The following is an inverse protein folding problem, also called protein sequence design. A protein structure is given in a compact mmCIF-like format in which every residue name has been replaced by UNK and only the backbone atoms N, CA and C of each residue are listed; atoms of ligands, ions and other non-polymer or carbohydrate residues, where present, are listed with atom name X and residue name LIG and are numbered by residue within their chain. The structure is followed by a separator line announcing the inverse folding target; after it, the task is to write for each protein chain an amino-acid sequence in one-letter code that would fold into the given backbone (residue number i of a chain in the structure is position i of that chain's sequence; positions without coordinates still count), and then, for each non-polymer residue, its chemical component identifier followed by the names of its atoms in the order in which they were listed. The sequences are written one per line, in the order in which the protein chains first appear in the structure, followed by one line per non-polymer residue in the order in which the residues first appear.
data_IF_262747082854
#
_entry.id   IF_262747082854
#
_cell.length_a   1.000
_cell.length_b   1.000
_cell.length_c   1.000
_cell.angle_alpha   90.00
_cell.angle_beta   90.00
_cell.angle_gamma   90.00
#
_symmetry.space_group_name_H-M   'P 1'
#
loop_
_entity.id
_entity.type
_entity.pdbx_description
1 polymer ?
#
# COMPACT_ATOMS: atom_id res chain seq x y z
N UNK A 1 11.97 6.26 27.31
CA UNK A 1 11.48 7.43 27.72
C UNK A 1 11.89 8.86 26.76
N UNK A 2 10.54 9.59 26.20
CA UNK A 2 11.21 10.49 25.98
C UNK A 2 11.60 11.95 26.47
N UNK A 3 13.18 12.55 26.16
CA UNK A 3 13.39 13.54 27.09
C UNK A 3 13.05 14.91 26.30
N UNK A 4 12.89 14.74 24.81
CA UNK A 4 12.71 16.19 23.91
C UNK A 4 12.47 16.15 22.32
N UNK A 5 11.22 16.78 21.99
CA UNK A 5 11.07 16.80 20.39
C UNK A 5 11.78 17.98 19.94
N UNK A 6 12.93 17.39 18.94
CA UNK A 6 14.13 18.14 18.16
C UNK A 6 13.39 19.15 17.37
N UNK A 7 12.43 18.67 16.77
CA UNK A 7 11.66 18.75 15.08
C UNK A 7 10.39 18.05 14.60
N UNK A 8 9.30 18.33 13.90
CA UNK A 8 8.00 17.82 13.77
C UNK A 8 7.62 18.42 12.20
N UNK A 9 7.55 17.14 11.86
CA UNK A 9 7.81 17.13 10.07
C UNK A 9 6.33 16.73 10.00
N UNK A 10 5.14 17.24 9.66
CA UNK A 10 4.16 16.84 9.35
C UNK A 10 3.52 16.15 8.22
N UNK A 11 4.66 16.87 7.43
CA UNK A 11 4.12 16.46 5.54
C UNK A 11 4.76 15.17 5.34
N UNK A 12 5.78 14.51 6.29
CA UNK A 12 6.50 13.25 6.30
C UNK A 12 6.03 11.88 7.17
N UNK A 13 4.80 12.73 8.37
CA UNK A 13 4.67 11.68 9.59
C UNK A 13 6.17 11.53 10.06
N UNK A 14 7.00 12.37 10.22
CA UNK A 14 8.03 12.34 10.47
C UNK A 14 8.37 13.09 12.15
N UNK A 15 9.16 12.83 13.32
CA UNK A 15 9.68 13.34 14.58
C UNK A 15 10.87 13.05 15.17
N UNK A 16 11.32 14.21 14.88
CA UNK A 16 13.01 14.33 15.75
C UNK A 16 13.12 14.32 17.03
N UNK A 17 13.57 13.58 17.81
CA UNK A 17 13.54 13.53 19.10
C UNK A 17 14.81 13.09 20.01
N UNK A 18 14.83 12.98 21.05
CA UNK A 18 16.20 13.16 21.97
C UNK A 18 15.27 12.20 22.85
N UNK A 19 16.14 11.09 23.71
CA UNK A 19 15.70 9.93 24.34
C UNK A 19 16.11 8.70 24.48
N UNK A 20 15.99 8.32 25.44
CA UNK A 20 16.40 7.01 25.78
C UNK A 20 15.36 5.76 25.00
N UNK A 21 15.48 4.67 24.19
CA UNK A 21 15.13 3.59 23.94
C UNK A 21 15.32 2.36 24.39
N UNK A 22 14.22 1.65 24.87
CA UNK A 22 14.25 0.40 25.47
C UNK A 22 14.08 -0.67 24.54
N UNK A 23 14.94 -1.71 24.45
CA UNK A 23 14.78 -2.19 23.22
C UNK A 23 14.33 -4.26 23.87
N UNK A 24 13.09 -4.83 23.74
CA UNK A 24 13.19 -5.93 24.52
C UNK A 24 13.68 -7.00 22.90
N UNK A 25 14.11 -8.29 23.66
CA UNK A 25 14.78 -9.23 22.19
C UNK A 25 14.00 -9.52 21.80
N UNK A 26 12.23 -9.50 22.24
CA UNK A 26 10.74 -10.73 22.14
C UNK A 26 10.41 -9.16 20.93
N UNK A 27 10.68 -7.80 21.00
CA UNK A 27 10.02 -6.59 20.18
C UNK A 27 10.56 -6.51 18.65
N UNK A 28 9.89 -6.10 17.90
CA UNK A 28 10.37 -6.15 16.44
C UNK A 28 11.34 -4.55 16.35
N UNK A 29 12.40 -5.22 15.54
CA UNK A 29 13.49 -3.94 15.48
C UNK A 29 14.02 -4.16 13.98
N UNK A 30 14.36 -2.96 13.50
CA UNK A 30 15.33 -3.05 12.23
C UNK A 30 16.38 -2.28 11.83
N UNK A 31 17.46 -2.46 11.76
CA UNK A 31 18.92 -1.99 11.60
C UNK A 31 18.54 -1.01 10.80
N UNK A 32 19.30 0.19 10.63
CA UNK A 32 19.07 1.33 9.87
C UNK A 32 20.25 1.16 8.39
N UNK A 33 19.61 1.07 7.18
CA UNK A 33 20.78 0.90 6.05
C UNK A 33 22.23 2.35 6.02
N UNK A 34 22.91 1.40 5.34
CA UNK A 34 23.96 2.62 5.24
C UNK A 34 23.99 3.13 4.03
N UNK A 35 22.59 2.87 3.25
CA UNK A 35 23.15 3.27 1.71
C UNK A 35 21.72 4.07 1.41
N UNK A 36 20.76 4.11 2.71
CA UNK A 36 19.61 5.25 2.25
C UNK A 36 20.07 6.33 3.83
N UNK A 37 19.05 7.42 3.31
CA UNK A 37 19.19 8.09 4.65
C UNK A 37 18.15 7.72 5.92
N UNK A 38 18.39 8.20 6.82
CA UNK A 38 17.35 7.64 7.77
C UNK A 38 15.97 7.84 7.76
N UNK A 39 15.57 9.27 7.40
CA UNK A 39 13.80 9.74 6.58
C UNK A 39 13.38 8.83 6.05
N UNK A 40 14.12 8.78 4.60
CA UNK A 40 13.66 7.68 3.17
C UNK A 40 13.72 6.56 4.39
N UNK A 41 14.59 5.47 4.92
CA UNK A 41 14.65 4.41 5.85
C UNK A 41 13.30 4.14 6.59
N UNK A 42 13.12 5.37 7.73
CA UNK A 42 12.06 5.56 8.08
C UNK A 42 10.34 5.19 7.55
N UNK A 43 10.56 5.94 6.50
CA UNK A 43 9.22 6.77 5.62
C UNK A 43 8.59 5.17 5.09
N UNK A 44 9.83 4.44 5.01
CA UNK A 44 9.45 2.70 4.09
C UNK A 44 9.22 1.49 5.35
N UNK A 45 9.84 2.04 6.87
CA UNK A 45 9.54 1.34 7.48
C UNK A 45 7.99 1.31 8.30
N UNK A 46 7.64 2.66 8.01
CA UNK A 46 6.48 3.14 8.38
C UNK A 46 4.65 2.06 7.40
N UNK A 47 5.28 1.20 6.82
CA UNK A 47 4.77 0.82 5.65
C UNK A 47 5.25 -0.86 5.75
N UNK A 48 6.42 -1.04 6.16
CA UNK A 48 7.01 -2.22 5.71
C UNK A 48 6.39 -3.84 5.51
N UNK A 49 5.32 -3.81 6.67
CA UNK A 49 4.25 -5.08 5.98
C UNK A 49 3.81 -4.98 5.06
N UNK A 50 3.80 -4.18 4.17
CA UNK A 50 2.73 -3.76 2.94
C UNK A 50 2.99 -4.83 1.84
N UNK A 51 4.24 -4.48 1.13
CA UNK A 51 4.84 -5.56 -0.09
C UNK A 51 4.96 -6.72 0.28
N UNK A 52 5.28 -7.12 1.36
CA UNK A 52 5.86 -8.78 1.86
C UNK A 52 4.12 -9.61 1.94
N UNK A 53 3.29 -8.85 1.84
CA UNK A 53 2.28 -9.61 2.52
C UNK A 53 1.39 -9.55 0.96
N UNK A 54 1.62 -8.86 -0.01
CA UNK A 54 0.99 -8.31 -1.28
C UNK A 54 2.55 -9.91 -2.19
N UNK A 55 3.13 -9.74 -1.69
CA UNK A 55 4.12 -11.09 -2.42
C UNK A 55 4.16 -12.84 -1.67
N UNK A 56 3.22 -12.61 -0.86
CA UNK A 56 2.83 -14.24 0.13
C UNK A 56 1.64 -14.45 -0.62
N UNK A 57 0.54 -12.91 -0.67
CA UNK A 57 -0.56 -13.07 -1.37
C UNK A 57 -0.69 -13.51 -2.67
N UNK A 58 -0.34 -12.84 -3.50
CA UNK A 58 -0.51 -12.61 -5.13
C UNK A 58 0.28 -14.07 -5.73
N UNK A 59 -0.42 -14.81 -6.38
CA UNK A 59 -0.36 -15.64 -7.27
C UNK A 59 0.63 -15.14 -9.06
N UNK A 60 1.04 -16.42 -9.60
CA UNK A 60 1.50 -15.82 -10.70
C UNK A 60 -0.23 -16.01 -11.58
N UNK A 61 0.39 -14.68 -12.38
CA UNK A 61 -0.73 -14.56 -13.65
C UNK A 61 -2.26 -13.52 -12.77
N UNK A 62 -2.36 -14.06 -11.73
CA UNK A 62 -3.05 -12.97 -10.58
C UNK A 62 -3.73 -11.70 -11.53
N UNK A 63 -4.99 -10.89 -11.59
CA UNK A 63 -5.21 -9.63 -11.79
C UNK A 63 -5.49 -8.92 -10.48
N UNK A 64 -4.81 -7.91 -9.90
CA UNK A 64 -4.65 -7.23 -8.62
C UNK A 64 -5.17 -5.84 -8.84
N UNK A 65 -6.24 -5.23 -7.85
CA UNK A 65 -6.70 -4.05 -7.70
C UNK A 65 -5.82 -3.54 -6.75
N UNK A 66 -4.96 -2.31 -6.68
CA UNK A 66 -4.58 -1.37 -5.40
C UNK A 66 -5.21 -0.34 -5.10
N UNK A 67 -5.73 -0.29 -4.11
CA UNK A 67 -7.14 1.00 -3.92
C UNK A 67 -6.14 1.28 -2.98
N UNK A 68 -5.99 3.42 -3.52
CA UNK A 68 -4.85 3.79 -2.83
C UNK A 68 -3.29 3.83 -3.14
N UNK A 69 -3.35 3.57 -4.44
CA UNK A 69 -1.83 2.80 -5.47
C UNK A 69 -1.06 3.76 -5.55
N UNK A 70 -1.47 5.73 -5.48
CA UNK A 70 -0.34 6.34 -5.16
C UNK A 70 0.42 6.88 -4.22
N UNK A 71 -0.47 6.22 -3.11
CA UNK A 71 0.39 6.02 -1.84
C UNK A 71 1.21 5.63 -1.46
N UNK A 72 1.69 5.27 0.16
CA UNK A 72 3.74 5.15 0.26
C UNK A 72 3.40 3.56 0.38
N UNK A 73 1.93 3.26 0.72
CA UNK A 73 1.67 1.53 1.01
C UNK A 73 1.48 1.08 -0.51
N UNK A 74 0.52 1.84 -0.75
CA UNK A 74 0.12 1.80 -2.39
C UNK A 74 0.66 1.35 -3.22
N UNK A 75 1.72 2.47 -3.74
CA UNK A 75 2.92 1.95 -4.73
C UNK A 75 3.57 0.91 -4.58
N UNK A 76 4.41 0.63 -3.24
CA UNK A 76 4.92 -0.46 -2.60
C UNK A 76 3.76 -2.02 -3.06
N UNK A 77 2.93 -2.12 -3.12
CA UNK A 77 1.67 -2.78 -3.60
C UNK A 77 1.79 -3.22 -4.48
N UNK A 78 1.54 -2.04 -5.31
CA UNK A 78 1.74 -2.16 -6.82
C UNK A 78 3.10 -2.72 -7.63
N UNK A 79 4.14 -2.13 -6.83
CA UNK A 79 5.47 -2.28 -7.47
C UNK A 79 5.46 -4.13 -7.06
N UNK A 80 5.27 -4.53 -5.68
CA UNK A 80 5.02 -5.99 -5.71
C UNK A 80 4.39 -6.73 -6.04
N UNK A 81 3.06 -6.39 -6.58
CA UNK A 81 1.88 -7.08 -7.23
C UNK A 81 2.83 -7.29 -8.83
N UNK A 82 2.90 -6.25 -9.52
CA UNK A 82 3.68 -6.52 -10.72
C UNK A 82 4.84 -7.94 -10.80
N UNK A 83 5.57 -7.77 -9.78
CA UNK A 83 6.83 -8.11 -9.73
C UNK A 83 5.76 -9.88 -9.17
N UNK A 84 5.35 -9.96 -8.15
CA UNK A 84 4.49 -11.43 -8.10
C UNK A 84 3.70 -12.04 -9.03
N UNK A 85 2.88 -11.28 -9.78
CA UNK A 85 2.07 -11.39 -10.72
C UNK A 85 2.25 -12.20 -12.28
N UNK A 86 3.63 -11.44 -12.22
CA UNK A 86 4.67 -11.29 -13.64
C UNK A 86 3.78 -11.25 -14.65
N UNK A 87 4.54 -11.77 -16.04
CA UNK A 87 4.45 -11.15 -17.55
C UNK A 87 2.92 -11.30 -17.47
N UNK A 88 2.30 -12.49 -17.28
CA UNK A 88 0.80 -13.05 -17.49
C UNK A 88 -0.40 -12.21 -16.39
N UNK A 89 0.31 -11.43 -15.39
CA UNK A 89 -0.68 -11.07 -14.31
C UNK A 89 -1.52 -9.53 -14.71
N UNK A 90 -2.21 -8.98 -14.44
CA UNK A 90 -2.65 -7.31 -14.16
C UNK A 90 -2.63 -6.77 -13.29
N UNK A 91 -1.91 -5.50 -13.05
CA UNK A 91 -1.96 -4.81 -11.98
C UNK A 91 -3.10 -3.76 -12.16
N UNK A 92 -4.03 -3.07 -11.52
CA UNK A 92 -4.93 -2.13 -11.68
C UNK A 92 -4.68 -1.16 -10.29
N UNK A 93 -4.24 0.23 -10.44
CA UNK A 93 -3.70 0.91 -9.42
C UNK A 93 -5.65 2.16 -9.35
N UNK A 94 -5.80 2.45 -8.46
CA UNK A 94 -6.97 2.93 -8.67
C UNK A 94 -6.33 4.25 -7.09
N UNK A 95 -6.37 5.81 -7.61
CA UNK A 95 -6.14 6.68 -7.07
C UNK A 95 -6.70 8.14 -6.83
N UNK A 96 -7.07 8.38 -6.29
CA UNK A 96 -7.82 10.12 -6.08
C UNK A 96 -7.31 10.93 -6.72
N UNK A 97 -6.00 11.37 -6.11
CA UNK A 97 -5.21 12.40 -6.60
C UNK A 97 -4.80 12.56 -7.62
N UNK A 98 -5.16 13.26 -8.81
CA UNK A 98 -4.56 13.27 -9.96
C UNK A 98 -2.92 13.10 -10.45
N UNK A 99 -2.24 14.42 -9.42
CA UNK A 99 -0.71 14.24 -9.99
C UNK A 99 0.46 12.60 -8.95
N UNK A 100 -0.30 12.09 -7.44
CA UNK A 100 -0.41 10.70 -8.00
C UNK A 100 -0.72 9.44 -8.44
N UNK A 101 -1.63 9.61 -9.23
CA UNK A 101 -1.79 8.80 -10.41
C UNK A 101 -0.99 8.90 -11.50
N UNK A 102 -0.64 10.16 -11.63
CA UNK A 102 0.70 10.89 -12.94
C UNK A 102 1.79 9.62 -12.51
N UNK A 103 2.62 10.16 -11.29
CA UNK A 103 3.69 9.43 -10.61
C UNK A 103 3.08 7.88 -10.61
N UNK A 104 2.59 7.00 -10.56
CA UNK A 104 1.52 5.78 -10.45
C UNK A 104 1.77 5.56 -12.03
N UNK A 105 1.39 6.29 -12.88
CA UNK A 105 1.80 6.02 -14.50
C UNK A 105 2.79 5.94 -15.19
N UNK A 106 3.91 7.17 -14.49
CA UNK A 106 4.75 6.97 -14.88
C UNK A 106 6.29 5.87 -13.95
N UNK A 107 5.91 5.46 -13.01
CA UNK A 107 6.59 4.17 -12.38
C UNK A 107 6.03 2.89 -13.15
N UNK A 108 4.98 2.87 -14.44
CA UNK A 108 5.03 1.50 -15.09
C UNK A 108 4.61 0.00 -14.36
N UNK A 109 4.34 -0.15 -12.76
CA UNK A 109 4.05 -0.69 -12.18
C UNK A 109 2.31 -1.27 -12.16
N UNK A 110 1.69 -0.26 -12.66
CA UNK A 110 -0.07 -0.78 -13.03
C UNK A 110 -0.08 -0.81 -14.97
N UNK A 111 -1.10 -1.82 -15.20
CA UNK A 111 -1.22 -1.86 -16.64
C UNK A 111 -2.58 -0.72 -16.74
N UNK A 112 -3.20 -0.46 -15.99
CA UNK A 112 -4.26 0.36 -15.31
C UNK A 112 -4.56 1.54 -14.41
N UNK A 113 -4.50 2.88 -14.67
CA UNK A 113 -4.29 3.59 -13.45
C UNK A 113 -5.82 3.97 -13.24
N UNK A 114 -6.66 3.77 -12.88
CA UNK A 114 -7.85 4.43 -12.63
C UNK A 114 -8.07 5.98 -11.97
N UNK A 115 -8.34 6.89 -11.95
CA UNK A 115 -8.53 7.74 -11.16
C UNK A 115 -9.79 8.19 -10.50
N UNK A 116 -10.52 7.57 -9.40
CA UNK A 116 -11.30 7.26 -8.74
C UNK A 116 -11.43 7.51 -7.29
N UNK A 117 -12.27 7.94 -6.61
CA UNK A 117 -12.71 8.23 -5.10
C UNK A 117 -13.13 6.75 -5.02
N UNK A 118 -12.02 5.58 -4.12
CA UNK A 118 -12.07 4.59 -3.35
C UNK A 118 -13.60 4.75 -2.51
N UNK A 119 -14.34 5.76 -1.89
CA UNK A 119 -15.37 5.62 -1.35
C UNK A 119 -16.72 5.67 -2.09
N UNK A 120 -16.36 5.40 -3.24
CA UNK A 120 -17.61 5.47 -4.45
C UNK A 120 -17.60 3.95 -4.86
N UNK A 121 -18.20 2.96 -4.60
CA UNK A 121 -17.74 1.45 -4.57
C UNK A 121 -19.15 1.15 -6.24
N UNK A 122 -19.45 2.08 -6.68
CA UNK A 122 -20.14 1.88 -7.87
C UNK A 122 -19.34 2.33 -8.88
N UNK A 123 -18.68 3.58 -8.93
CA UNK A 123 -18.20 4.31 -9.51
C UNK A 123 -16.48 3.30 -9.72
N UNK A 124 -15.83 2.84 -8.71
CA UNK A 124 -14.59 1.87 -8.54
C UNK A 124 -14.98 0.63 -9.86
N UNK A 125 -15.71 0.12 -9.14
CA UNK A 125 -16.59 -1.32 -10.01
C UNK A 125 -16.83 -0.96 -11.03
N UNK A 126 -17.26 0.18 -11.60
CA UNK A 126 -17.29 0.13 -13.06
C UNK A 126 -16.07 0.32 -14.09
N UNK A 127 -15.16 0.95 -13.36
CA UNK A 127 -13.65 0.92 -14.21
C UNK A 127 -13.21 0.38 -13.47
N UNK A 128 -13.02 -0.53 -12.72
CA UNK A 128 -11.83 -2.04 -12.50
C UNK A 128 -12.25 -2.77 -13.32
N UNK A 129 -13.80 -3.33 -13.57
CA UNK A 129 -13.99 -4.18 -14.51
C UNK A 129 -13.80 -4.00 -15.59
N UNK A 130 -14.18 -2.42 -16.41
CA UNK A 130 -13.63 -1.90 -17.70
C UNK A 130 -12.32 -1.99 -17.43
N UNK A 131 -11.32 -1.88 -16.96
CA UNK A 131 -9.50 -2.07 -16.69
C UNK A 131 -9.01 -3.48 -17.05
N UNK A 132 -10.67 -4.63 -16.58
CA UNK A 132 -10.07 -5.48 -16.43
C UNK A 132 -11.28 -6.67 -17.09
N UNK A 133 -11.10 -6.28 -18.56
CA UNK A 133 -11.94 -7.16 -19.33
C UNK A 133 -13.24 -7.56 -19.34
N UNK A 134 -14.12 -6.48 -18.53
CA UNK A 134 -15.21 -6.85 -17.63
C UNK A 134 -15.20 -7.88 -16.36
N UNK A 135 -14.35 -8.53 -15.93
CA UNK A 135 -14.17 -9.25 -14.88
C UNK A 135 -13.81 -8.72 -13.47
N UNK A 136 -14.19 -8.89 -12.66
CA UNK A 136 -13.57 -8.93 -10.78
C UNK A 136 -11.91 -9.73 -11.27
N UNK A 137 -11.26 -9.14 -10.11
CA UNK A 137 -9.97 -9.44 -9.80
C UNK A 137 -9.41 -10.23 -8.96
N UNK A 138 -8.64 -10.80 -8.97
CA UNK A 138 -8.41 -12.29 -8.27
C UNK A 138 -8.15 -11.65 -6.38
N UNK A 139 -7.42 -10.78 -6.36
CA UNK A 139 -6.88 -9.90 -5.17
C UNK A 139 -7.25 -8.67 -5.06
N UNK A 140 -7.24 -7.31 -4.25
CA UNK A 140 -7.22 -6.41 -3.88
C UNK A 140 -6.53 -5.99 -2.40
N UNK A 141 -5.97 -5.40 -2.64
CA UNK A 141 -5.48 -4.10 -1.70
C UNK A 141 -6.01 -3.28 -1.44
N UNK A 142 -6.46 -2.73 -0.09
CA UNK A 142 -6.95 -1.47 0.15
C UNK A 142 -5.62 -1.16 0.96
N UNK A 143 -5.18 0.00 0.43
CA UNK A 143 -4.04 0.50 1.30
C UNK A 143 -4.55 2.42 0.84
N UNK A 144 -5.80 2.54 1.22
CA UNK A 144 -6.51 3.63 1.12
C UNK A 144 -6.69 4.60 2.91
N UNK A 145 -6.47 5.65 3.10
CA UNK A 145 -6.02 6.02 4.41
C UNK A 145 -7.66 6.80 4.56
N UNK A 146 -8.89 6.46 3.89
CA UNK A 146 -10.14 6.94 4.54
C UNK A 146 -10.95 6.09 4.73
N UNK A 147 -12.41 6.46 5.50
CA UNK A 147 -12.79 5.48 5.58
C UNK A 147 -13.77 5.37 4.64
N UNK A 148 -14.54 4.13 4.90
CA UNK A 148 -15.52 4.14 3.59
C UNK A 148 -15.24 3.15 2.57
N UNK A 149 -14.21 2.44 2.17
CA UNK A 149 -13.51 2.29 1.12
C UNK A 149 -14.04 0.48 1.10
N UNK A 150 -14.44 -0.01 1.97
CA UNK A 150 -14.82 -1.60 2.34
C UNK A 150 -15.12 -2.36 0.74
N UNK A 151 -16.15 -1.55 0.61
CA UNK A 151 -17.41 -2.32 -0.54
C UNK A 151 -16.73 -1.98 -1.65
N UNK A 152 -15.68 -1.29 -1.83
CA UNK A 152 -15.37 -0.45 -3.25
C UNK A 152 -14.09 -1.74 -3.66
N UNK A 153 -13.37 -2.46 -2.22
CA UNK A 153 -12.49 -3.42 -2.35
C UNK A 153 -13.29 -4.74 -2.32
N UNK A 154 -14.40 -5.17 -2.21
CA UNK A 154 -15.09 -6.36 -1.82
C UNK A 154 -15.94 -6.12 -3.41
N UNK A 155 -16.17 -5.52 -3.81
CA UNK A 155 -16.80 -5.25 -5.27
C UNK A 155 -16.19 -6.08 -6.36
N UNK A 156 -15.01 -5.41 -6.38
CA UNK A 156 -14.36 -5.82 -7.77
C UNK A 156 -13.53 -7.03 -7.61
N UNK A 157 -13.83 -7.27 -6.28
CA UNK A 157 -13.04 -8.98 -6.03
C UNK A 157 -13.93 -9.86 -6.61
N UNK A 158 -13.39 -11.37 -7.09
CA UNK A 158 -13.92 -11.94 -7.77
C UNK A 158 -14.45 -13.01 -6.71
N UNK A 159 -16.01 -13.77 -7.02
CA UNK A 159 -15.88 -15.10 -6.17
C UNK A 159 -14.86 -15.78 -5.53
N UNK A 160 -14.39 -16.26 -3.91
CA UNK A 160 -13.70 -16.84 -3.78
C UNK A 160 -12.04 -16.22 -3.72
N UNK A 161 -12.13 -14.52 -4.39
CA UNK A 161 -10.72 -13.84 -3.94
C UNK A 161 -10.51 -13.40 -3.00
N UNK A 162 -9.48 -12.94 -2.70
CA UNK A 162 -8.87 -12.31 -1.83
C UNK A 162 -9.33 -10.53 -1.61
N UNK A 163 -9.82 -10.17 -0.38
CA UNK A 163 -9.34 -8.75 0.22
C UNK A 163 -8.53 -8.68 1.26
N UNK A 164 -7.07 -7.90 0.99
CA UNK A 164 -6.18 -7.35 1.88
C UNK A 164 -6.39 -5.82 2.79
N UNK A 165 -6.44 -5.76 3.64
CA UNK A 165 -7.16 -4.72 4.27
C UNK A 165 -5.85 -3.93 5.09
N UNK A 166 -4.94 -3.14 3.98
CA UNK A 166 -3.79 -2.72 5.24
C UNK A 166 -4.51 -1.03 5.99
N UNK A 167 -5.07 -0.31 5.49
CA UNK A 167 -5.28 0.86 6.17
C UNK A 167 -6.34 0.71 7.24
N UNK A 168 -5.47 1.56 8.21
CA UNK A 168 -5.72 1.32 9.71
C UNK A 168 -7.36 2.12 9.49
N UNK A 169 -7.58 2.90 8.47
CA UNK A 169 -9.06 3.57 8.71
C UNK A 169 -10.06 2.25 8.04
N UNK A 170 -9.62 0.89 7.91
CA UNK A 170 -10.76 0.25 7.42
C UNK A 170 -11.82 -0.33 8.65
N UNK A 171 -13.09 -0.24 8.68
CA UNK A 171 -13.87 -0.83 9.43
C UNK A 171 -14.35 -2.38 9.10
N UNK A 172 -14.31 -3.19 9.59
CA UNK A 172 -13.93 -4.57 9.54
C UNK A 172 -15.15 -5.25 10.04
N UNK A 173 -15.87 -4.82 11.20
CA UNK A 173 -17.59 -4.75 10.78
C UNK A 173 -18.06 -4.21 9.23
N UNK A 174 -17.90 -3.58 8.62
CA UNK A 174 -18.53 -3.05 7.81
C UNK A 174 -18.05 -3.87 6.44
N UNK A 175 -16.64 -4.34 6.09
CA UNK A 175 -16.40 -5.37 5.46
C UNK A 175 -17.06 -6.61 5.94
N UNK A 176 -16.93 -7.13 7.12
CA UNK A 176 -17.86 -8.37 7.09
C UNK A 176 -19.24 -8.19 6.70
N UNK A 177 -19.89 -7.43 7.52
CA UNK A 177 -21.63 -7.20 6.90
C UNK A 177 -21.61 -6.62 5.45
N UNK A 178 -20.83 -6.04 5.00
CA UNK A 178 -21.23 -5.88 3.81
C UNK A 178 -20.97 -6.66 2.69
N UNK A 179 -20.09 -7.34 2.57
CA UNK A 179 -19.44 -8.81 1.77
C UNK A 179 -21.09 -9.98 1.95
N UNK A 180 -21.50 -9.98 3.23
CA UNK A 180 -22.31 -10.97 3.51
C UNK A 180 -23.79 -10.12 3.10
N UNK A 181 -24.24 -8.83 2.95
CA UNK A 181 -25.52 -7.59 2.53
C UNK A 181 -25.33 -7.59 1.10
N UNK A 182 -24.19 -8.31 0.21
CA UNK A 182 -23.81 -8.48 -0.77
C UNK A 182 -23.96 -9.20 -1.65
N UNK A 183 -23.65 -10.60 -0.90
CA UNK A 183 -23.62 -12.05 -1.32
C UNK A 183 -22.35 -12.19 -1.97
N UNK A 184 -21.38 -11.88 -1.34
CA UNK A 184 -19.94 -11.75 -2.11
C UNK A 184 -18.94 -12.63 -0.91
N UNK A 185 -18.53 -13.58 -2.02
CA UNK A 185 -18.30 -14.60 -0.78
C UNK A 185 -16.39 -14.88 -0.71
N UNK A 186 -15.59 -13.48 -0.42
CA UNK A 186 -14.68 -13.65 -0.42
C UNK A 186 -13.47 -13.59 1.03
N UNK A 187 -12.53 -14.30 0.84
CA UNK A 187 -11.70 -14.08 2.12
C UNK A 187 -10.76 -12.69 2.10
N UNK A 188 -11.83 -12.63 3.44
CA UNK A 188 -11.14 -10.94 4.37
C UNK A 188 -9.65 -11.47 5.05
N UNK A 189 -8.82 -10.39 4.80
CA UNK A 189 -7.44 -10.36 5.62
C UNK A 189 -7.40 -9.01 6.19
N UNK A 190 -7.45 -9.28 7.19
CA UNK A 190 -6.69 -8.11 8.71
C UNK A 190 -5.28 -7.94 8.56
N UNK A 191 -5.25 -6.61 7.60
CA UNK A 191 -3.69 -6.39 7.57
C UNK A 191 -2.73 -5.90 9.33
N UNK A 192 -2.07 -6.64 9.64
CA UNK A 192 -1.31 -6.81 10.91
C UNK A 192 -0.10 -5.59 10.79
N UNK A 193 0.11 -5.21 9.80
CA UNK A 193 1.94 -4.68 9.36
C UNK A 193 2.65 -5.16 9.84
N UNK A 194 2.61 -6.78 9.80
CA UNK A 194 4.18 -7.44 10.01
C UNK A 194 4.07 -8.59 9.34
N UNK A 195 5.59 -8.67 8.76
CA UNK A 195 5.96 -9.80 8.23
C UNK A 195 7.03 -10.15 8.80
N UNK A 196 7.64 -11.63 8.81
CA UNK A 196 9.37 -11.85 8.69
C UNK A 196 9.63 -11.20 7.51
N UNK A 197 11.16 -10.62 8.06
CA UNK A 197 11.80 -10.09 7.24
C UNK A 197 11.36 -8.50 6.51
N UNK A 198 10.01 -8.34 7.07
CA UNK A 198 9.40 -6.98 6.66
C UNK A 198 10.36 -5.59 6.00
N UNK A 199 11.45 -5.53 6.79
CA UNK A 199 12.84 -3.99 6.48
C UNK A 199 13.23 -4.85 5.77
N UNK A 200 13.65 -5.79 5.47
CA UNK A 200 15.09 -6.13 4.76
C UNK A 200 14.21 -6.05 3.19
N UNK A 201 12.69 -6.69 2.99
CA UNK A 201 11.90 -7.07 1.94
C UNK A 201 12.21 -5.31 1.37
N UNK A 202 11.27 -4.59 1.89
CA UNK A 202 10.85 -3.31 1.85
C UNK A 202 12.13 -2.11 0.81
N UNK A 203 13.03 -2.40 2.31
CA UNK A 203 14.21 -1.69 1.68
C UNK A 203 15.03 -2.18 0.34
N UNK A 204 14.94 -3.85 0.69
CA UNK A 204 15.41 -3.97 -0.76
C UNK A 204 14.03 -3.53 -2.28
N UNK A 205 13.44 -3.24 -2.10
CA UNK A 205 12.13 -2.89 -3.01
C UNK A 205 12.95 -1.74 -3.66
N UNK A 206 13.38 -0.79 -2.88
CA UNK A 206 13.97 0.65 -3.10
C UNK A 206 15.36 0.71 -3.87
N UNK A 207 16.09 -0.86 -3.82
CA UNK A 207 17.28 -0.71 -4.42
C UNK A 207 16.79 -1.57 -5.72
N UNK A 208 15.66 -2.54 -5.88
CA UNK A 208 15.66 -3.08 -6.79
C UNK A 208 14.75 -2.49 -8.38
N UNK A 209 14.18 -1.11 -7.45
CA UNK A 209 13.32 -0.05 -8.25
C UNK A 209 14.18 1.17 -8.22
N UNK A 210 14.36 1.58 -8.96
CA UNK A 210 15.32 3.05 -8.99
C UNK A 210 14.52 4.09 -8.76
N UNK A 211 13.45 3.83 -10.40
CA UNK A 211 12.23 4.58 -10.22
C UNK A 211 11.34 5.20 -8.64
N UNK A 212 11.20 3.76 -8.08
CA UNK A 212 10.22 3.84 -7.36
C UNK A 212 10.97 4.91 -6.13
N UNK A 213 12.56 4.38 -6.02
CA UNK A 213 13.19 5.16 -4.93
C UNK A 213 13.52 6.73 -4.97
N UNK A 214 13.79 6.89 -6.46
CA UNK A 214 13.49 8.99 -6.38
C UNK A 214 12.33 8.95 -6.71
N UNK A 215 10.88 8.58 -6.64
CA UNK A 215 9.87 9.04 -6.01
C UNK A 215 10.13 8.91 -4.86
N UNK A 216 10.39 8.19 -4.12
CA UNK A 216 10.12 7.92 -2.58
C UNK A 216 11.19 9.14 -1.33
N UNK A 217 12.39 9.34 -2.54
CA UNK A 217 13.12 10.40 -1.90
C UNK A 217 12.74 11.67 -2.21
N UNK A 218 12.09 11.94 -3.34
CA UNK A 218 11.19 13.32 -3.95
C UNK A 218 10.16 13.86 -2.98
N UNK A 219 9.57 12.86 -2.23
CA UNK A 219 8.26 13.01 -1.59
C UNK A 219 8.81 12.47 0.09
N UNK A 220 9.71 12.36 0.26
CA UNK A 220 10.00 11.98 1.56
C UNK A 220 11.27 12.14 2.33
N UNK A 221 12.73 12.77 1.52
CA UNK A 221 13.94 12.68 1.79
C UNK A 221 13.58 14.44 2.25
N UNK A 222 13.20 15.46 0.82
CA UNK A 222 13.54 16.68 0.66
C UNK A 222 13.12 17.76 2.04
N UNK A 223 13.54 18.23 2.52
CA UNK A 223 13.34 19.27 3.75
C UNK A 223 11.99 19.86 2.98
N UNK A 224 10.96 19.72 3.46
CA UNK A 224 10.00 20.80 3.40
C UNK A 224 10.05 22.36 3.91
N UNK A 225 11.30 22.89 3.72
CA UNK A 225 11.89 24.06 4.04
C UNK A 225 10.04 24.85 3.37
N UNK A 226 9.12 25.16 4.28
CA UNK A 226 8.21 26.03 3.74
C UNK A 226 9.10 27.29 4.59
N UNK A 227 8.90 28.62 3.75
CA UNK A 227 8.86 30.11 4.38
C UNK A 227 8.73 30.58 5.70
#
# INVERSE_FOLDING_TARGET
VLGATKDVRAASAQIDVEGEAVLFATGPFAKMPDDLSDRLALAVFDVAGAAPQVARLVEPGASVVVLGAGGKSGILCAAEARRAAGPGGKVIGVESYEPYADDLRALGFCDHVVVADARDPVAVRAAVLAANGGNEVDATFSCVNVEGTEMSAILVTRDRGLVYFFAMSTSFTRAALGAEGVGKDVDLFIGNGFAHRHAEHSLQMLRDFPALRALFERRYEARNESP
#
